data_IF_865340158536
#
_entry.id   IF_865340158536
#
_cell.length_a   1.000
_cell.length_b   1.000
_cell.length_c   1.000
_cell.angle_alpha   90.00
_cell.angle_beta   90.00
_cell.angle_gamma   90.00
#
_symmetry.space_group_name_H-M   'P 1'
#
loop_
_entity.id
_entity.type
_entity.pdbx_description
1 polymer ?
#
# COMPACT_ATOMS: atom_id res chain seq x y z
N UNK A 1 -4.87 24.13 11.30
CA UNK A 1 -4.55 23.27 10.15
C UNK A 1 -4.88 22.45 9.98
N UNK A 2 -4.30 21.44 10.98
CA UNK A 2 -4.52 20.01 10.51
C UNK A 2 -6.06 19.35 10.55
N UNK A 3 -6.86 20.15 10.94
CA UNK A 3 -7.78 19.52 10.66
C UNK A 3 -8.64 20.09 9.31
N UNK A 4 -8.21 21.24 8.73
CA UNK A 4 -8.36 21.85 7.64
C UNK A 4 -7.94 21.21 6.15
N UNK A 5 -6.75 20.65 6.66
CA UNK A 5 -6.83 19.60 5.14
C UNK A 5 -6.57 17.98 5.58
N UNK A 6 -6.96 17.65 6.62
CA UNK A 6 -7.82 16.35 6.93
C UNK A 6 -8.50 15.92 5.77
N UNK A 7 -8.30 14.87 4.94
CA UNK A 7 -9.20 13.89 4.30
C UNK A 7 -10.29 13.43 4.69
N UNK A 8 -11.62 13.15 3.88
CA UNK A 8 -12.99 12.40 4.63
C UNK A 8 -12.41 10.58 4.25
N UNK A 9 -13.30 10.09 5.08
CA UNK A 9 -13.16 8.76 4.69
C UNK A 9 -12.87 8.53 2.99
N UNK A 10 -14.53 9.07 1.93
CA UNK A 10 -13.74 8.83 0.88
C UNK A 10 -12.93 9.36 0.10
N UNK A 11 -12.71 10.59 0.49
CA UNK A 11 -11.33 11.07 0.27
C UNK A 11 -10.16 9.87 -0.14
N UNK A 12 -9.58 9.40 1.36
CA UNK A 12 -8.85 8.75 1.39
C UNK A 12 -9.28 7.24 0.56
N UNK A 13 -10.34 6.84 0.37
CA UNK A 13 -10.28 5.83 -0.31
C UNK A 13 -10.18 6.01 -1.79
N UNK A 14 -10.38 7.32 -2.30
CA UNK A 14 -10.44 7.77 -3.52
C UNK A 14 -8.62 8.22 -3.95
N UNK A 15 -7.88 8.78 -3.23
CA UNK A 15 -6.47 8.81 -2.64
C UNK A 15 -6.01 7.79 -2.72
N UNK A 16 -6.18 5.95 -2.46
CA UNK A 16 -5.40 5.30 -2.22
C UNK A 16 -5.69 4.38 -3.45
N UNK A 17 -6.90 4.66 -4.04
CA UNK A 17 -7.22 4.09 -5.37
C UNK A 17 -6.42 4.64 -6.01
N UNK A 18 -6.14 6.03 -6.46
CA UNK A 18 -5.09 6.33 -7.35
C UNK A 18 -3.65 6.36 -7.62
N UNK A 19 -3.57 5.57 -6.34
CA UNK A 19 -1.81 5.36 -5.82
C UNK A 19 -1.66 3.48 -6.16
N UNK A 20 0.23 3.56 -6.99
CA UNK A 20 0.30 2.51 -7.07
C UNK A 20 1.35 1.96 -6.11
N UNK A 21 2.21 2.46 -5.34
CA UNK A 21 2.85 1.93 -4.49
C UNK A 21 3.29 3.03 -2.95
N UNK A 22 3.08 2.02 -2.47
CA UNK A 22 3.22 2.59 -0.96
C UNK A 22 4.46 2.00 -0.51
N UNK A 23 4.80 3.09 0.60
CA UNK A 23 6.06 2.89 1.67
C UNK A 23 5.79 1.73 2.77
N UNK A 24 6.25 0.59 2.82
CA UNK A 24 5.61 -0.35 3.75
C UNK A 24 6.82 -0.11 4.60
N UNK A 25 6.27 -0.13 6.15
CA UNK A 25 7.73 0.43 7.34
C UNK A 25 7.22 -1.06 8.29
N UNK A 26 8.26 -1.76 8.64
CA UNK A 26 8.53 -3.10 9.34
C UNK A 26 9.59 -2.71 10.61
N UNK A 27 8.95 -3.48 11.31
CA UNK A 27 10.21 -3.17 12.76
C UNK A 27 11.58 -3.50 12.65
N UNK A 28 12.50 -3.67 12.45
CA UNK A 28 13.46 -4.96 11.99
C UNK A 28 14.35 -5.02 13.25
N UNK A 29 15.34 -6.34 13.79
CA UNK A 29 15.62 -6.72 14.64
C UNK A 29 16.45 -5.92 16.15
N UNK A 30 17.15 -5.00 15.17
CA UNK A 30 17.41 -3.84 16.09
C UNK A 30 16.73 -2.54 16.49
N UNK A 31 15.05 -2.92 16.45
CA UNK A 31 14.51 -1.87 16.41
C UNK A 31 14.30 -0.61 15.60
N UNK A 32 14.79 -0.50 14.51
CA UNK A 32 14.53 0.36 13.49
C UNK A 32 13.88 0.04 12.55
N UNK A 33 13.00 1.03 12.43
CA UNK A 33 12.06 1.09 11.24
C UNK A 33 13.31 0.42 9.90
N UNK A 34 12.39 -0.50 9.13
CA UNK A 34 12.86 -0.76 7.65
C UNK A 34 11.74 -0.48 6.97
N UNK A 35 11.92 0.43 6.13
CA UNK A 35 11.49 0.93 4.63
C UNK A 35 11.39 0.47 3.62
N UNK A 36 10.38 0.27 2.44
CA UNK A 36 10.47 -0.15 1.72
C UNK A 36 9.26 0.21 0.59
N UNK A 37 9.97 0.97 -0.52
CA UNK A 37 7.88 0.86 -1.52
C UNK A 37 8.22 -0.43 -2.26
N UNK A 38 6.70 -0.78 -2.17
CA UNK A 38 6.32 -1.75 -2.21
C UNK A 38 4.84 -1.43 -3.70
N UNK A 39 4.80 -2.02 -4.82
CA UNK A 39 2.92 -2.50 -4.81
C UNK A 39 2.07 -3.21 -4.54
N UNK A 40 1.37 -2.42 -4.67
CA UNK A 40 -0.38 -2.75 -3.22
C UNK A 40 -1.33 -2.81 -4.44
N UNK A 41 -2.40 -3.61 -4.13
CA UNK A 41 -3.98 -3.27 -4.40
C UNK A 41 -4.59 -3.45 -3.61
N UNK A 42 -6.10 -2.72 -3.58
CA UNK A 42 -7.07 -3.03 -3.04
C UNK A 42 -8.15 -4.11 -3.33
N UNK A 43 -8.36 -4.97 -2.36
CA UNK A 43 -8.51 -6.36 -2.62
C UNK A 43 -9.94 -6.92 -1.45
N UNK A 44 -11.18 -7.03 -1.81
CA UNK A 44 -11.86 -6.93 -1.21
C UNK A 44 -12.05 -5.83 -0.10
N UNK A 45 -11.92 -4.91 -0.20
CA UNK A 45 -11.45 -3.72 0.40
C UNK A 45 -10.54 -3.53 1.11
N UNK A 46 -9.62 -4.04 1.58
CA UNK A 46 -8.24 -4.34 2.20
C UNK A 46 -6.96 -3.92 1.18
N UNK A 47 -6.14 -3.46 2.04
CA UNK A 47 -4.43 -3.63 1.28
C UNK A 47 -3.98 -4.69 1.16
N UNK A 48 -3.76 -5.29 0.24
CA UNK A 48 -2.63 -6.35 -0.21
C UNK A 48 -1.31 -5.85 -0.66
N UNK A 49 -0.67 -6.58 -0.48
CA UNK A 49 0.77 -6.88 -1.25
C UNK A 49 1.52 -8.14 -1.61
N UNK A 50 2.48 -8.17 -2.22
CA UNK A 50 3.13 -9.90 -2.39
C UNK A 50 4.69 -9.43 -2.84
N UNK A 51 5.47 -10.51 -1.93
CA UNK A 51 7.18 -10.04 -1.85
C UNK A 51 7.45 -11.12 -1.55
N UNK A 52 8.96 -11.87 -2.03
CA UNK A 52 9.79 -12.59 -1.82
C UNK A 52 9.77 -13.19 -0.19
N UNK A 53 9.64 -14.34 0.17
CA UNK A 53 9.35 -14.53 1.67
C UNK A 53 10.65 -14.27 2.16
N UNK A 54 11.74 -14.37 1.46
CA UNK A 54 12.96 -14.16 1.89
C UNK A 54 13.70 -12.82 2.18
N UNK A 55 12.80 -11.69 1.66
CA UNK A 55 12.83 -10.16 1.99
C UNK A 55 12.81 -10.07 3.11
N UNK A 56 13.74 -8.38 3.60
CA UNK A 56 13.63 -8.02 5.33
C UNK A 56 12.37 -8.01 5.46
N UNK A 57 11.75 -7.65 5.28
CA UNK A 57 10.11 -6.95 5.65
C UNK A 57 9.49 -8.01 5.78
N UNK A 58 9.23 -9.20 5.22
CA UNK A 58 8.71 -10.50 5.61
C UNK A 58 9.31 -11.23 7.05
N UNK A 59 10.56 -11.17 6.46
CA UNK A 59 11.68 -11.75 8.38
C UNK A 59 10.87 -10.65 9.28
N UNK A 60 10.88 -9.72 9.05
CA UNK A 60 10.29 -8.31 10.23
C UNK A 60 9.29 -8.76 10.81
N UNK A 61 7.98 -8.90 9.71
CA UNK A 61 6.34 -9.31 9.68
C UNK A 61 6.31 -10.64 10.25
N UNK A 62 7.10 -12.03 9.98
CA UNK A 62 7.18 -13.24 10.43
C UNK A 62 7.56 -12.95 12.34
N UNK A 63 8.03 -12.24 13.05
CA UNK A 63 8.37 -11.85 14.32
C UNK A 63 7.36 -10.70 15.00
N UNK A 64 7.57 -9.74 13.79
CA UNK A 64 6.37 -8.49 14.37
C UNK A 64 5.73 -8.04 13.30
N UNK A 65 4.04 -8.49 13.96
CA UNK A 65 3.25 -8.34 12.42
C UNK A 65 2.68 -7.03 12.40
N UNK A 66 3.58 -5.87 13.63
CA UNK A 66 2.99 -4.80 13.58
C UNK A 66 3.65 -3.85 12.12
N UNK A 67 3.00 -2.92 11.63
CA UNK A 67 3.51 -2.01 10.22
C UNK A 67 2.72 -0.54 9.96
N UNK A 68 3.32 0.02 9.39
CA UNK A 68 2.75 1.14 9.01
C UNK A 68 3.19 1.17 7.53
N UNK A 69 1.92 1.92 6.93
CA UNK A 69 1.49 2.51 5.41
C UNK A 69 1.80 3.42 5.13
N UNK A 70 2.68 4.50 4.09
CA UNK A 70 2.53 5.20 3.54
C UNK A 70 2.44 5.82 2.68
N UNK A 71 1.08 6.21 1.95
CA UNK A 71 0.92 6.42 0.27
C UNK A 71 1.17 8.49 0.21
N UNK A 72 1.85 8.31 -0.75
CA UNK A 72 2.05 10.43 -1.00
C UNK A 72 2.06 10.77 -1.95
N UNK A 73 1.55 12.48 -2.25
CA UNK A 73 1.83 12.52 -3.53
C UNK A 73 1.96 14.19 -3.53
N UNK A 74 2.57 14.70 -4.58
CA UNK A 74 3.03 16.56 -4.63
C UNK A 74 4.33 16.61 -4.74
N UNK A 75 4.50 17.29 -5.29
CA UNK A 75 5.75 17.81 -5.02
C UNK A 75 6.15 19.57 -4.30
N UNK A 76 5.00 20.23 -4.68
CA UNK A 76 4.88 21.43 -4.15
C UNK A 76 4.19 21.37 -2.61
N UNK A 77 4.70 22.49 -1.77
CA UNK A 77 3.71 22.37 -0.32
C UNK A 77 2.06 22.13 -0.74
N UNK A 78 1.88 23.20 -0.98
CA UNK A 78 0.12 23.45 -1.17
C UNK A 78 -0.56 22.08 -2.35
N UNK A 79 0.42 21.69 -2.68
CA UNK A 79 -0.05 19.96 -3.59
C UNK A 79 0.06 18.91 -2.63
N UNK A 80 1.07 19.03 -1.40
CA UNK A 80 1.48 17.59 -0.74
C UNK A 80 0.21 17.16 -0.42
N UNK A 81 0.10 15.91 -0.84
CA UNK A 81 -1.26 14.54 -0.32
C UNK A 81 -0.48 13.47 0.52
N UNK A 82 -1.58 12.75 1.44
CA UNK A 82 -0.84 11.40 1.96
C UNK A 82 -1.85 11.02 2.37
N UNK A 83 -1.79 9.38 3.31
CA UNK A 83 -2.38 8.97 3.92
C UNK A 83 -1.22 7.66 4.45
N UNK A 84 -1.59 8.29 6.21
CA UNK A 84 -0.57 7.51 6.89
C UNK A 84 -1.47 6.41 7.63
N UNK A 85 -1.09 4.91 7.61
CA UNK A 85 -1.42 4.13 8.57
C UNK A 85 -1.07 3.33 9.36
N UNK A 86 -1.27 3.25 10.26
CA UNK A 86 -0.89 2.16 11.32
C UNK A 86 -1.54 1.23 11.47
N UNK A 87 -1.16 -0.34 11.33
CA UNK A 87 -1.86 -1.53 11.38
C UNK A 87 -1.35 -3.09 11.80
N UNK A 88 -1.94 -3.95 11.26
CA UNK A 88 -1.39 -5.19 11.44
C UNK A 88 -1.48 -6.20 10.36
N UNK A 89 -0.77 -6.97 10.16
CA UNK A 89 -0.50 -7.51 9.13
C UNK A 89 -0.58 -9.16 9.13
N UNK A 90 -1.48 -9.69 8.07
CA UNK A 90 -1.87 -11.56 8.16
C UNK A 90 -1.03 -11.80 6.73
N UNK A 91 -0.44 -13.05 6.79
CA UNK A 91 -0.08 -13.45 5.64
C UNK A 91 -1.68 -14.33 5.48
N UNK A 92 -1.75 -14.21 3.81
CA UNK A 92 -3.01 -14.89 3.65
C UNK A 92 -2.13 -16.11 2.38
N UNK A 93 -2.91 -16.90 2.67
CA UNK A 93 -2.83 -18.38 1.24
C UNK A 93 -2.65 -17.67 -0.10
N UNK A 94 -3.73 -16.73 -0.21
CA UNK A 94 -4.22 -16.47 -1.33
C UNK A 94 -3.67 -15.44 -2.63
N UNK A 95 -2.14 -15.63 -2.52
CA UNK A 95 -1.56 -15.36 -3.52
C UNK A 95 -1.69 -15.18 -4.73
N UNK A 96 -2.18 -15.95 -5.23
CA UNK A 96 -3.03 -16.13 -6.62
C UNK A 96 -3.87 -14.89 -7.31
N UNK A 97 -4.70 -14.64 -6.45
CA UNK A 97 -5.67 -13.33 -6.50
C UNK A 97 -5.20 -12.29 -5.83
N UNK A 98 -4.06 -12.11 -5.12
CA UNK A 98 -3.35 -10.68 -4.96
C UNK A 98 -2.14 -10.44 -6.07
N UNK A 99 -1.64 -11.63 -6.28
CA UNK A 99 -0.91 -11.20 -7.37
C UNK A 99 -1.78 -10.94 -8.59
N UNK A 100 -2.08 -11.15 -9.18
CA UNK A 100 -3.50 -11.05 -10.03
C UNK A 100 -3.85 -9.48 -9.61
N UNK A 101 -4.10 -9.25 -8.91
CA UNK A 101 -4.92 -7.73 -8.53
C UNK A 101 -3.90 -6.53 -8.72
N UNK A 102 -2.28 -7.11 -7.90
CA UNK A 102 -1.44 -5.78 -7.70
C UNK A 102 -0.64 -5.79 -9.35
N UNK A 103 -0.76 -6.58 -10.54
CA UNK A 103 -0.50 -6.81 -11.85
C UNK A 103 -1.98 -6.17 -12.42
N UNK A 104 -2.89 -6.38 -12.37
CA UNK A 104 -3.65 -5.43 -12.92
C UNK A 104 -3.78 -4.08 -12.18
N UNK A 105 -3.42 -3.92 -11.29
CA UNK A 105 -3.62 -2.38 -11.22
C UNK A 105 -2.34 -1.44 -11.59
N UNK A 106 -0.60 -2.34 -11.94
CA UNK A 106 0.34 -1.65 -12.30
C UNK A 106 0.83 -1.88 -14.14
N UNK A 107 0.01 -2.61 -14.56
CA UNK A 107 0.02 -2.92 -15.82
C UNK A 107 -0.86 -3.49 -16.62
N UNK A 108 -2.45 -2.82 -15.86
CA UNK A 108 -3.51 -3.19 -16.66
C UNK A 108 -4.19 -5.04 -16.75
N UNK A 109 -5.16 -5.17 -17.71
CA UNK A 109 -5.38 -6.53 -18.02
C UNK A 109 -4.02 -6.93 -18.36
N UNK A 110 -3.35 -8.20 -17.64
CA UNK A 110 -2.30 -9.03 -18.32
C UNK A 110 -3.18 -9.35 -19.35
N UNK A 111 -2.07 -9.61 -20.60
CA UNK A 111 -2.71 -10.23 -21.89
C UNK A 111 -3.57 -11.49 -21.86
N UNK A 112 -4.48 -12.02 -22.52
CA UNK A 112 -5.48 -13.51 -21.99
C UNK A 112 -4.84 -14.64 -22.31
N UNK A 113 -3.17 -14.43 -22.60
CA UNK A 113 -2.35 -15.93 -22.97
C UNK A 113 -2.25 -16.46 -21.72
N UNK A 114 -3.18 -17.88 -22.06
CA UNK A 114 -2.42 -18.87 -20.80
C UNK A 114 -1.14 -19.11 -20.45
N UNK A 115 0.01 -19.09 -21.23
CA UNK A 115 1.54 -18.92 -20.99
C UNK A 115 2.39 -17.97 -20.39
N UNK A 116 1.63 -16.62 -20.70
CA UNK A 116 1.80 -15.74 -19.79
C UNK A 116 1.62 -15.27 -18.29
N UNK A 117 0.14 -15.68 -17.97
CA UNK A 117 0.06 -16.37 -16.68
C UNK A 117 0.66 -17.56 -16.02
N UNK A 118 1.00 -18.51 -16.76
CA UNK A 118 1.41 -19.02 -16.11
C UNK A 118 3.33 -18.97 -15.91
N UNK A 119 4.21 -18.01 -16.53
CA UNK A 119 4.99 -17.63 -16.49
C UNK A 119 5.27 -16.96 -15.39
N UNK A 120 3.91 -15.93 -15.01
CA UNK A 120 4.17 -14.77 -14.22
C UNK A 120 3.81 -15.78 -12.29
N UNK A 121 2.91 -16.58 -13.01
CA UNK A 121 2.66 -17.79 -11.90
C UNK A 121 3.78 -18.43 -11.03
N UNK A 122 4.48 -18.61 -12.49
CA UNK A 122 5.75 -19.41 -11.79
C UNK A 122 7.02 -18.41 -11.08
N UNK A 123 7.05 -17.00 -11.89
CA UNK A 123 7.99 -15.78 -11.11
C UNK A 123 7.43 -15.51 -9.74
N UNK A 124 6.58 -15.66 -9.94
CA UNK A 124 5.77 -15.15 -8.23
C UNK A 124 5.67 -16.12 -7.30
N UNK A 125 6.03 -17.55 -7.77
CA UNK A 125 6.08 -18.68 -6.81
C UNK A 125 6.52 -18.83 -5.18
N UNK A 126 7.78 -17.90 -5.30
CA UNK A 126 8.51 -17.90 -4.07
C UNK A 126 7.81 -16.25 -3.06
N UNK A 127 7.29 -15.59 -3.94
CA UNK A 127 6.35 -14.70 -2.73
C UNK A 127 5.23 -15.22 -1.35
N UNK A 128 5.32 -14.26 -0.76
CA UNK A 128 4.15 -14.36 -0.15
C UNK A 128 3.45 -13.31 0.20
N UNK A 129 1.64 -13.16 0.24
CA UNK A 129 0.64 -12.45 0.38
C UNK A 129 0.55 -12.02 1.88
N UNK A 130 0.44 -10.69 1.79
CA UNK A 130 0.25 -10.24 2.96
C UNK A 130 -1.37 -8.91 2.64
N UNK A 131 -1.57 -9.06 3.99
CA UNK A 131 -2.70 -8.38 3.88
C UNK A 131 -2.51 -7.63 5.30
N UNK A 132 -3.09 -6.02 5.06
CA UNK A 132 -2.92 -4.86 5.75
C UNK A 132 -3.89 -4.19 6.79
N UNK A 133 -3.87 -4.76 7.72
CA UNK A 133 -5.35 -4.03 8.50
C UNK A 133 -4.80 -3.03 8.82
N UNK A 134 -5.57 -1.77 9.13
CA UNK A 134 -5.20 -0.19 9.71
C UNK A 134 -5.99 -0.22 11.12
N UNK A 135 -5.36 -0.05 12.09
CA UNK A 135 -6.07 0.72 13.34
C UNK A 135 -5.99 1.60 13.56
N UNK A 136 -5.52 2.66 12.50
CA UNK A 136 -5.63 4.32 12.80
C UNK A 136 -5.04 4.79 11.28
N UNK A 137 -5.71 6.00 10.75
CA UNK A 137 -5.20 6.56 9.81
C UNK A 137 -4.83 8.14 10.21
N UNK A 138 -4.06 8.06 9.63
CA UNK A 138 -3.87 10.02 9.93
C UNK A 138 -3.67 10.48 7.98
N UNK A 139 -4.38 11.30 7.75
CA UNK A 139 -4.30 12.03 6.32
C UNK A 139 -3.86 13.58 6.36
N UNK A 140 -3.72 14.05 4.98
CA UNK A 140 -3.41 15.44 4.47
C UNK A 140 -3.75 15.32 3.05
N UNK A 141 -4.37 16.94 2.83
CA UNK A 141 -5.01 17.53 1.53
C UNK A 141 -4.59 19.01 1.52
N UNK A 142 -3.19 19.61 1.15
CA UNK A 142 -2.77 20.43 1.21
C UNK A 142 -3.73 21.25 0.38
N UNK A 143 -3.86 20.96 -0.66
CA UNK A 143 -4.86 21.50 -1.66
C UNK A 143 -5.82 22.34 -1.10
N UNK A 144 -6.87 21.67 -0.19
CA UNK A 144 -7.55 22.26 0.96
C UNK A 144 -7.37 23.70 1.26
N UNK A 145 -6.03 23.79 1.47
CA UNK A 145 -5.93 25.81 1.77
C UNK A 145 -6.05 26.55 0.62
N UNK A 146 -5.72 26.14 -0.58
CA UNK A 146 -6.25 26.85 -1.18
C UNK A 146 -7.30 27.11 -1.60
N UNK A 147 -8.54 26.14 -1.42
CA UNK A 147 -10.08 26.27 -1.92
C UNK A 147 -10.63 26.79 -0.97
N UNK A 148 -9.73 26.95 0.32
CA UNK A 148 -10.67 28.15 1.28
C UNK A 148 -10.64 29.31 1.00
N UNK A 149 -9.77 29.83 -0.01
CA UNK A 149 -9.53 31.00 0.06
C UNK A 149 -10.05 31.77 -1.57
N UNK A 150 -11.52 31.77 -1.07
CA UNK A 150 -12.51 32.32 -1.71
C UNK A 150 -13.32 33.62 -0.62
N UNK A 151 -13.56 34.78 -0.44
CA UNK A 151 -14.02 35.15 0.58
C UNK A 151 -15.62 35.31 0.42
#
# INVERSE_FOLDING_TARGET
VRDLIKMTTAEVAAFLDGQKTLIVATIGRNGLPHLAPMWFALLDGEIVFCTDRKSQKIVNLQRDPRCSVLAEAGETYDQLRGVHMEGVTEFTPDLGRVVDAVVARNFGEVGDGEQEREALRKAMSRRVAVIFRPTRTASWDHRKLMSGATP
#
